data_IF_307685172856
#
_entry.id   IF_307685172856
#
_cell.length_a   1.000
_cell.length_b   1.000
_cell.length_c   1.000
_cell.angle_alpha   90.00
_cell.angle_beta   90.00
_cell.angle_gamma   90.00
#
_symmetry.space_group_name_H-M   'P 1'
#
loop_
_entity.id
_entity.type
_entity.pdbx_description
1 polymer ?
#
# COMPACT_ATOMS: atom_id res chain seq x y z
N UNK A 1 -16.75 -24.90 13.90
CA UNK A 1 -16.97 -23.35 12.39
C UNK A 1 -15.52 -22.80 12.76
N UNK A 2 -15.09 -22.84 11.09
CA UNK A 2 -13.65 -21.96 11.21
C UNK A 2 -14.29 -20.47 10.45
N UNK A 3 -14.17 -19.70 11.21
CA UNK A 3 -14.04 -17.90 10.91
C UNK A 3 -12.76 -17.47 10.22
N UNK A 4 -12.67 -17.29 8.77
CA UNK A 4 -11.88 -17.05 8.21
C UNK A 4 -11.88 -15.50 8.15
N UNK A 5 -9.98 -14.76 8.62
CA UNK A 5 -10.07 -13.10 8.31
C UNK A 5 -8.71 -12.86 7.28
N UNK A 6 -9.12 -11.81 7.06
CA UNK A 6 -8.44 -11.53 6.04
C UNK A 6 -7.40 -10.55 6.51
N UNK A 7 -6.37 -11.36 6.22
CA UNK A 7 -4.97 -10.33 6.51
C UNK A 7 -4.03 -9.95 5.26
N UNK A 8 -4.13 -8.79 5.41
CA UNK A 8 -3.14 -8.14 4.21
C UNK A 8 -2.00 -7.13 4.55
N UNK A 9 -1.02 -7.48 3.47
CA UNK A 9 0.51 -6.97 3.67
C UNK A 9 0.58 -6.27 2.15
N UNK A 10 2.26 -5.05 2.35
CA UNK A 10 2.08 -4.84 0.56
C UNK A 10 2.77 -6.08 -0.12
N UNK A 11 2.94 -7.35 0.32
CA UNK A 11 2.79 -8.45 -0.76
C UNK A 11 1.74 -8.91 -1.74
N UNK A 12 0.73 -8.39 -1.05
CA UNK A 12 -0.93 -8.94 -1.16
C UNK A 12 -2.05 -9.36 -0.11
N UNK A 13 -3.20 -10.14 -0.39
CA UNK A 13 -4.44 -10.57 0.59
C UNK A 13 -4.02 -12.14 0.51
N UNK A 14 -4.58 -12.58 2.09
CA UNK A 14 -4.62 -13.85 2.11
C UNK A 14 -5.76 -13.96 2.91
N UNK A 15 -6.69 -15.04 3.03
CA UNK A 15 -7.65 -15.27 4.04
C UNK A 15 -7.00 -16.40 4.55
N UNK A 16 -6.75 -16.12 6.33
CA UNK A 16 -6.31 -17.33 7.20
C UNK A 16 -7.54 -17.68 8.28
N UNK A 17 -7.46 -18.60 8.98
CA UNK A 17 -8.18 -19.44 9.96
C UNK A 17 -7.90 -18.34 11.02
N UNK A 18 -8.80 -17.54 12.08
CA UNK A 18 -9.10 -16.55 12.78
C UNK A 18 -7.63 -16.79 14.00
N UNK A 19 -7.59 -18.46 14.39
CA UNK A 19 -6.95 -18.73 15.04
C UNK A 19 -5.48 -18.64 14.84
N UNK A 20 -4.94 -18.79 13.81
CA UNK A 20 -3.28 -18.53 12.93
C UNK A 20 -2.90 -17.25 12.92
N UNK A 21 -3.56 -16.55 12.81
CA UNK A 21 -3.09 -14.78 12.74
C UNK A 21 -2.71 -14.29 13.94
N UNK A 22 -1.94 -14.09 14.37
CA UNK A 22 -1.23 -13.51 15.45
C UNK A 22 -1.91 -11.75 15.38
N UNK A 23 -2.45 -11.60 15.93
CA UNK A 23 -3.04 -9.99 15.91
C UNK A 23 -2.09 -8.89 16.00
N UNK A 24 -1.66 -8.28 14.73
CA UNK A 24 -0.69 -7.30 14.61
C UNK A 24 -1.85 -6.57 14.71
N UNK A 25 -2.35 -5.49 15.41
CA UNK A 25 -3.05 -4.38 15.11
C UNK A 25 -2.77 -3.77 13.53
N UNK A 26 -3.39 -4.33 12.29
CA UNK A 26 -3.26 -3.39 11.01
C UNK A 26 -3.50 -2.05 11.40
N UNK A 27 -2.36 -1.30 10.79
CA UNK A 27 -2.80 0.24 11.36
C UNK A 27 -3.53 0.63 9.71
N UNK A 28 -4.70 1.16 10.59
CA UNK A 28 -5.68 1.76 9.21
C UNK A 28 -5.12 2.21 8.12
N UNK A 29 -3.78 2.82 8.53
CA UNK A 29 -3.48 3.98 7.54
C UNK A 29 -2.70 2.87 6.02
N UNK A 30 -1.60 2.00 6.18
CA UNK A 30 -1.11 0.79 5.34
C UNK A 30 -1.75 0.60 4.44
N UNK A 31 -3.32 0.12 4.82
CA UNK A 31 -4.27 -0.83 4.25
C UNK A 31 -5.45 -0.23 3.23
N UNK A 32 -5.41 1.40 3.57
CA UNK A 32 -6.03 2.17 2.99
C UNK A 32 -5.16 2.76 1.89
N UNK A 33 -3.72 2.95 1.80
CA UNK A 33 -2.89 3.16 0.82
C UNK A 33 -2.48 2.17 -0.26
N UNK A 34 -2.90 0.76 0.37
CA UNK A 34 -3.13 -0.36 -0.78
C UNK A 34 -4.56 -0.31 -1.31
N UNK A 35 -5.76 -0.08 -0.61
CA UNK A 35 -6.78 0.27 -1.41
C UNK A 35 -6.75 0.90 -2.40
N UNK A 36 -6.28 2.14 -2.17
CA UNK A 36 -6.38 3.16 -3.04
C UNK A 36 -5.20 2.37 -4.60
N UNK A 37 -4.16 1.52 -4.12
CA UNK A 37 -3.65 0.85 -5.90
C UNK A 37 -4.95 0.34 -6.57
N UNK A 38 -5.99 -0.38 -6.06
CA UNK A 38 -6.24 -1.55 -6.57
C UNK A 38 -7.79 -0.45 -7.17
N UNK A 39 -8.22 0.66 -6.66
CA UNK A 39 -9.51 1.48 -7.13
C UNK A 39 -9.07 2.03 -8.91
N UNK A 40 -9.93 1.65 -9.38
CA UNK A 40 -9.57 1.95 -11.13
C UNK A 40 -10.37 3.48 -10.49
N UNK A 41 -10.30 4.97 -11.55
CA UNK A 41 -10.63 5.91 -11.69
C UNK A 41 -12.48 6.07 -11.78
N UNK A 42 -12.93 5.01 -12.42
CA UNK A 42 -14.14 4.97 -13.09
C UNK A 42 -15.07 4.59 -11.34
N UNK A 43 -14.31 3.84 -10.63
CA UNK A 43 -14.92 3.69 -8.88
C UNK A 43 -14.70 5.16 -8.13
N UNK A 44 -13.38 5.58 -8.39
CA UNK A 44 -13.51 6.61 -7.62
C UNK A 44 -14.51 8.10 -8.27
N UNK A 45 -14.62 8.15 -9.80
CA UNK A 45 -15.35 8.85 -10.15
C UNK A 45 -17.56 8.48 -9.38
N UNK A 46 -18.14 7.62 -8.57
CA UNK A 46 -18.96 7.25 -8.38
C UNK A 46 -18.71 7.28 -6.80
N UNK A 47 -18.19 7.74 -6.41
CA UNK A 47 -17.76 8.45 -4.66
C UNK A 47 -18.43 9.02 -4.98
N UNK A 48 -19.79 9.45 -3.48
CA UNK A 48 -20.37 10.22 -3.54
C UNK A 48 -19.94 10.80 -2.07
N UNK A 49 -19.00 10.85 -1.04
CA UNK A 49 -18.14 10.96 -0.09
C UNK A 49 -17.50 11.78 0.00
N UNK A 50 -17.13 13.59 0.08
CA UNK A 50 -16.04 13.86 0.17
C UNK A 50 -14.80 13.16 0.69
N UNK A 51 -15.10 12.71 2.23
CA UNK A 51 -14.45 12.68 2.91
C UNK A 51 -13.19 11.19 2.41
N UNK A 52 -14.24 10.66 1.61
CA UNK A 52 -13.50 9.13 0.62
C UNK A 52 -12.27 9.36 -0.33
N UNK A 53 -13.35 10.46 -1.11
CA UNK A 53 -12.43 11.28 -1.66
C UNK A 53 -11.36 12.00 -1.16
N UNK A 54 -11.44 12.67 -0.29
CA UNK A 54 -9.93 13.09 0.43
C UNK A 54 -9.04 12.41 0.66
N UNK A 55 -9.53 11.15 1.21
CA UNK A 55 -8.41 10.19 2.06
C UNK A 55 -7.84 9.09 0.79
N UNK A 56 -8.48 8.70 -0.19
CA UNK A 56 -7.78 8.78 -1.55
C UNK A 56 -6.61 10.00 -2.03
N UNK A 57 -7.17 11.20 -2.03
CA UNK A 57 -5.97 11.69 -2.14
C UNK A 57 -4.92 12.19 -1.61
N UNK A 58 -5.06 11.78 0.06
CA UNK A 58 -3.98 11.55 1.16
C UNK A 58 -3.19 10.48 0.69
N UNK A 59 -3.71 9.54 1.05
CA UNK A 59 -3.14 8.32 0.20
C UNK A 59 -2.43 8.49 -0.87
N UNK A 60 -2.75 8.79 -1.78
CA UNK A 60 -2.01 9.03 -3.40
C UNK A 60 -0.88 9.75 -3.40
N UNK A 61 -0.91 10.81 -2.63
CA UNK A 61 0.32 11.61 -2.44
C UNK A 61 1.18 10.95 -1.19
N UNK A 62 0.64 10.24 -0.04
CA UNK A 62 1.75 9.47 0.26
C UNK A 62 2.47 8.06 -0.20
N UNK A 63 2.06 7.72 -0.77
CA UNK A 63 2.46 6.47 -2.00
C UNK A 63 3.12 7.20 -2.94
N UNK A 64 3.36 8.17 -3.69
CA UNK A 64 3.73 9.46 -4.23
C UNK A 64 5.38 9.35 -3.38
N UNK A 65 5.10 10.17 -2.45
CA UNK A 65 6.27 10.54 -1.89
C UNK A 65 7.02 8.95 -1.38
N UNK A 66 6.62 8.06 -0.79
CA UNK A 66 7.23 7.08 -0.88
C UNK A 66 8.14 6.42 -1.92
N UNK A 67 7.54 6.15 -3.38
CA UNK A 67 8.01 6.08 -4.68
C UNK A 67 9.13 6.84 -4.42
N UNK A 68 8.94 8.20 -4.66
CA UNK A 68 9.60 8.95 -4.92
C UNK A 68 11.39 8.87 -4.33
N UNK A 69 11.39 8.73 -2.97
CA UNK A 69 12.08 8.08 -2.14
C UNK A 69 12.70 6.50 -2.51
N UNK A 70 11.87 5.83 -2.83
CA UNK A 70 12.75 4.60 -3.51
C UNK A 70 13.55 4.55 -4.77
N UNK A 71 12.84 5.77 -5.25
CA UNK A 71 13.46 5.81 -6.74
C UNK A 71 14.54 6.36 -6.45
N UNK A 72 14.99 7.56 -5.66
CA UNK A 72 16.36 8.31 -4.97
C UNK A 72 16.68 7.24 -4.85
N UNK A 73 16.84 6.39 -3.80
CA UNK A 73 17.67 5.31 -3.05
C UNK A 73 18.58 4.26 -4.42
N UNK A 74 17.16 3.75 -5.26
CA UNK A 74 17.49 3.03 -6.32
C UNK A 74 19.14 3.64 -7.19
N UNK A 75 18.34 4.90 -7.34
CA UNK A 75 19.43 5.57 -8.43
C UNK A 75 20.55 5.66 -7.65
N UNK A 76 20.64 6.19 -6.66
CA UNK A 76 22.16 6.21 -5.92
C UNK A 76 22.82 4.85 -5.48
N UNK A 77 22.07 3.97 -5.40
CA UNK A 77 22.57 2.48 -5.58
C UNK A 77 23.08 1.83 -6.58
N UNK A 78 22.35 2.52 -7.74
CA UNK A 78 22.52 2.15 -8.92
C UNK A 78 23.68 2.94 -9.76
N UNK A 79 24.17 3.92 -9.05
CA UNK A 79 25.69 5.22 -9.55
C UNK A 79 26.90 4.36 -8.45
N UNK A 80 26.29 3.84 -7.12
CA UNK A 80 27.66 3.14 -6.42
C UNK A 80 28.29 1.87 -6.73
N UNK A 81 27.36 1.63 -8.05
CA UNK A 81 27.49 -0.14 -8.06
C UNK A 81 27.84 -0.13 -9.45
N UNK A 82 27.99 1.20 -10.57
CA UNK A 82 28.33 1.10 -11.90
C UNK A 82 29.78 2.23 -11.68
N UNK A 83 30.17 2.55 -10.35
CA UNK A 83 31.53 3.12 -10.14
C UNK A 83 31.95 1.99 -9.15
N UNK A 84 31.93 0.81 -9.52
CA UNK A 84 32.60 -0.34 -8.74
C UNK A 84 33.36 -1.09 -9.72
N UNK A 85 32.55 -1.46 -10.77
CA UNK A 85 32.49 -2.00 -12.13
C UNK A 85 33.60 -1.19 -12.98
N UNK A 86 34.23 0.24 -13.08
CA UNK A 86 34.88 0.66 -13.73
C UNK A 86 36.49 1.00 -12.99
#
# INVERSE_FOLDING_TARGET
>A
MTTFVQAGSAAGILFLPRDVVGPVPVKDGPFRDMEVLSLPGWQVAELDDANDLLDIVRAARRRRAATDAIEYQAIARLAQLRAAEG
#
